data_IF_309062205267
#
_entry.id   IF_309062205267
#
_cell.length_a   1.000
_cell.length_b   1.000
_cell.length_c   1.000
_cell.angle_alpha   90.00
_cell.angle_beta   90.00
_cell.angle_gamma   90.00
#
_symmetry.space_group_name_H-M   'P 1'
#
loop_
_entity.id
_entity.type
_entity.pdbx_description
1 polymer ?
#
# COMPACT_ATOMS: atom_id res chain seq x y z
N UNK A 1 -32.62 63.39 -17.07
CA UNK A 1 -31.39 62.50 -15.97
C UNK A 1 -31.19 61.24 -17.08
N UNK A 2 -29.93 61.09 -17.37
CA UNK A 2 -29.86 59.83 -18.22
C UNK A 2 -30.13 58.48 -17.54
N UNK A 3 -30.46 57.66 -17.62
CA UNK A 3 -30.90 56.18 -17.14
C UNK A 3 -28.74 55.46 -17.58
N UNK A 4 -28.68 54.67 -16.09
CA UNK A 4 -27.37 54.43 -16.34
C UNK A 4 -27.60 52.66 -16.61
N UNK A 5 -27.11 52.24 -17.62
CA UNK A 5 -27.55 50.40 -18.19
C UNK A 5 -26.37 49.95 -17.10
N UNK A 6 -26.57 49.12 -16.02
CA UNK A 6 -25.86 48.19 -15.08
C UNK A 6 -25.18 47.05 -16.58
N UNK A 7 -24.08 47.02 -16.81
CA UNK A 7 -23.01 46.00 -17.44
C UNK A 7 -22.68 44.84 -16.72
N UNK A 8 -23.52 44.11 -17.44
CA UNK A 8 -23.58 42.40 -16.76
C UNK A 8 -22.21 41.95 -16.42
N UNK A 9 -22.30 41.72 -14.93
CA UNK A 9 -20.86 41.00 -14.39
C UNK A 9 -20.58 39.81 -15.30
N UNK A 10 -19.29 39.84 -16.25
CA UNK A 10 -18.69 38.68 -16.81
C UNK A 10 -18.38 37.78 -15.84
N UNK A 11 -19.16 36.74 -15.83
CA UNK A 11 -18.92 35.42 -15.34
C UNK A 11 -17.36 34.54 -15.15
N UNK A 12 -16.52 34.65 -13.82
CA UNK A 12 -15.13 34.20 -14.42
C UNK A 12 -15.28 32.81 -14.52
N UNK A 13 -14.70 32.84 -15.42
CA UNK A 13 -14.99 30.96 -16.31
C UNK A 13 -14.05 30.25 -15.57
N UNK A 14 -14.29 29.27 -14.53
CA UNK A 14 -13.31 28.36 -13.92
C UNK A 14 -12.49 27.75 -14.80
N UNK A 15 -11.64 27.79 -14.41
CA UNK A 15 -10.03 27.33 -15.27
C UNK A 15 -10.51 26.16 -15.63
N UNK A 16 -10.52 24.95 -16.36
CA UNK A 16 -10.91 23.68 -17.25
C UNK A 16 -9.79 23.20 -16.55
N UNK A 17 -9.86 22.31 -15.83
CA UNK A 17 -8.77 21.32 -15.02
C UNK A 17 -7.97 20.55 -16.51
N UNK A 18 -6.67 20.80 -16.60
CA UNK A 18 -5.71 20.40 -17.76
C UNK A 18 -5.66 18.73 -17.64
N UNK A 19 -6.41 17.97 -18.64
CA UNK A 19 -6.30 16.73 -18.96
C UNK A 19 -4.92 16.25 -18.26
N UNK A 20 -5.29 15.06 -17.17
CA UNK A 20 -3.85 14.35 -16.78
C UNK A 20 -2.89 13.49 -17.85
N UNK A 21 -1.80 14.29 -18.20
CA UNK A 21 -1.05 13.43 -18.98
C UNK A 21 -0.76 11.82 -18.60
N UNK A 22 -0.86 10.78 -19.53
CA UNK A 22 -1.43 9.82 -19.68
C UNK A 22 -0.27 9.57 -18.75
N UNK A 23 0.00 7.99 -18.04
CA UNK A 23 1.04 7.89 -16.85
C UNK A 23 1.49 8.47 -15.56
N UNK A 24 0.66 9.44 -15.22
CA UNK A 24 1.26 10.02 -14.11
C UNK A 24 0.73 9.23 -13.11
N UNK A 25 -0.15 8.90 -13.23
CA UNK A 25 -1.10 7.89 -11.83
C UNK A 25 -0.64 6.38 -11.47
N UNK A 26 -0.52 5.58 -12.54
CA UNK A 26 0.08 4.15 -12.55
C UNK A 26 1.50 3.86 -12.00
N UNK A 27 2.55 5.09 -12.67
CA UNK A 27 3.58 4.84 -12.59
C UNK A 27 4.20 4.94 -10.79
N UNK A 28 4.07 5.91 -10.38
CA UNK A 28 4.19 5.49 -8.84
C UNK A 28 3.68 5.07 -8.21
N UNK A 29 2.51 4.75 -8.00
CA UNK A 29 2.04 3.62 -7.63
C UNK A 29 2.89 2.04 -7.80
N UNK A 30 3.39 1.57 -9.13
CA UNK A 30 4.10 0.54 -9.32
C UNK A 30 5.64 1.10 -8.64
N UNK A 31 6.35 2.63 -9.56
CA UNK A 31 7.62 2.18 -8.45
C UNK A 31 7.64 1.91 -6.44
N UNK A 32 6.27 2.64 -5.87
CA UNK A 32 6.01 2.39 -4.46
C UNK A 32 6.30 0.28 -4.64
N UNK A 33 5.37 -0.03 -5.69
CA UNK A 33 5.15 -1.83 -5.08
C UNK A 33 6.98 -1.91 -5.81
N UNK A 34 7.43 -1.67 -7.00
CA UNK A 34 9.16 -2.02 -6.78
C UNK A 34 10.04 -1.71 -5.28
N UNK A 35 9.55 -0.80 -4.66
CA UNK A 35 10.31 -0.59 -3.59
C UNK A 35 9.87 -1.43 -2.14
N UNK A 36 9.11 -1.86 -2.39
CA UNK A 36 8.12 -2.88 -1.30
C UNK A 36 8.51 -4.52 -1.65
N UNK A 37 8.60 -4.56 -2.37
CA UNK A 37 9.33 -6.23 -3.17
C UNK A 37 10.30 -6.29 -2.79
N UNK A 38 11.27 -4.65 -2.51
CA UNK A 38 12.66 -5.37 -1.61
C UNK A 38 12.47 -5.59 0.05
N UNK A 39 11.57 -5.56 -0.03
CA UNK A 39 11.32 -5.17 1.84
C UNK A 39 11.52 -7.22 2.44
N UNK A 40 11.36 -7.97 1.39
CA UNK A 40 11.37 -9.57 1.62
C UNK A 40 13.13 -9.61 1.71
N UNK A 41 13.71 -9.12 0.88
CA UNK A 41 15.36 -9.86 0.88
C UNK A 41 16.31 -8.84 2.21
N UNK A 42 15.42 -7.60 1.71
CA UNK A 42 16.16 -6.98 2.95
C UNK A 42 16.01 -7.52 4.44
N UNK A 43 14.56 -8.10 5.00
CA UNK A 43 14.46 -8.12 6.24
C UNK A 43 15.06 -9.50 6.39
N UNK A 44 16.06 -10.52 5.18
CA UNK A 44 16.17 -11.67 4.96
C UNK A 44 17.94 -11.72 6.01
N UNK A 45 18.29 -10.26 5.77
CA UNK A 45 19.70 -9.51 5.99
C UNK A 45 19.53 -9.22 7.44
N UNK A 46 18.83 -9.25 8.07
CA UNK A 46 18.67 -8.76 9.65
C UNK A 46 19.64 -9.63 10.61
N UNK A 47 19.57 -9.43 11.76
CA UNK A 47 20.64 -10.56 12.37
C UNK A 47 19.86 -11.66 12.75
N UNK A 48 20.66 -12.31 13.22
CA UNK A 48 19.37 -13.74 13.84
C UNK A 48 19.29 -13.43 14.78
N UNK A 49 17.80 -13.68 15.50
CA UNK A 49 16.79 -13.91 16.68
C UNK A 49 16.23 -12.33 16.39
N UNK A 50 16.06 -11.62 15.58
CA UNK A 50 15.78 -10.49 15.72
C UNK A 50 14.30 -10.74 15.21
N UNK A 51 13.23 -10.52 16.05
CA UNK A 51 11.68 -10.72 15.81
C UNK A 51 10.95 -9.76 14.66
N UNK A 52 10.22 -10.23 13.95
CA UNK A 52 9.85 -9.76 12.65
C UNK A 52 9.30 -8.10 12.99
N UNK A 53 8.06 -8.69 14.44
CA UNK A 53 7.45 -7.67 14.43
C UNK A 53 7.97 -6.16 14.83
N UNK A 54 9.83 -6.69 15.74
CA UNK A 54 9.94 -5.62 15.94
C UNK A 54 11.05 -4.74 14.87
N UNK A 55 11.10 -5.45 13.64
CA UNK A 55 11.73 -4.97 13.01
C UNK A 55 10.84 -4.33 11.61
N UNK A 56 9.33 -4.76 11.47
CA UNK A 56 7.75 -4.17 10.80
C UNK A 56 7.82 -2.68 11.96
N UNK A 57 7.87 -2.75 13.52
CA UNK A 57 7.37 -1.70 14.17
C UNK A 57 8.80 -0.83 13.73
N UNK A 58 10.02 -0.90 13.76
CA UNK A 58 11.23 0.21 14.11
C UNK A 58 10.95 0.72 12.44
N UNK A 59 11.04 -0.13 11.40
CA UNK A 59 10.08 0.32 9.93
C UNK A 59 9.60 1.24 10.02
N UNK A 60 8.32 1.18 10.31
CA UNK A 60 7.49 1.70 10.69
C UNK A 60 7.46 3.37 11.25
N UNK A 61 7.68 3.34 12.29
CA UNK A 61 8.49 4.09 13.60
C UNK A 61 9.14 4.87 12.52
N UNK A 62 10.05 5.11 12.04
CA UNK A 62 11.06 5.41 11.23
C UNK A 62 10.83 6.13 9.82
N UNK A 63 10.17 5.45 8.85
CA UNK A 63 9.32 5.80 8.39
C UNK A 63 7.71 6.92 8.31
N UNK A 64 7.55 6.58 9.06
CA UNK A 64 5.96 6.82 9.99
C UNK A 64 6.97 8.43 10.17
N UNK A 65 7.40 8.60 11.31
CA UNK A 65 8.02 9.62 11.24
C UNK A 65 8.76 10.32 10.22
N UNK A 66 9.42 9.82 9.20
CA UNK A 66 9.78 10.83 8.38
C UNK A 66 9.13 11.30 7.34
N UNK A 67 7.83 10.35 7.29
CA UNK A 67 6.62 11.10 6.47
C UNK A 67 5.78 12.54 7.28
N UNK A 68 5.94 12.09 8.20
CA UNK A 68 5.07 13.25 9.47
C UNK A 68 6.12 14.46 9.49
N UNK A 69 7.36 14.41 9.72
CA UNK A 69 8.51 15.70 10.09
C UNK A 69 9.37 16.14 8.82
N UNK A 70 9.33 15.66 7.66
CA UNK A 70 9.58 16.15 6.45
C UNK A 70 8.00 16.88 5.71
N UNK A 71 6.92 17.00 5.95
CA UNK A 71 5.96 18.38 5.41
C UNK A 71 5.76 18.24 6.26
N UNK A 72 5.52 20.22 6.68
CA UNK A 72 4.94 20.96 6.97
C UNK A 72 3.30 20.87 6.79
N UNK A 73 2.80 20.00 5.90
CA UNK A 73 1.41 19.96 5.86
C UNK A 73 0.60 18.82 6.54
N UNK A 74 1.55 18.20 7.00
CA UNK A 74 1.25 16.51 7.92
C UNK A 74 1.09 17.50 8.75
N UNK A 75 1.63 18.23 9.94
CA UNK A 75 1.48 18.63 11.26
C UNK A 75 0.42 20.09 11.20
N UNK A 76 0.26 20.89 10.02
CA UNK A 76 -1.09 21.73 9.93
C UNK A 76 -2.34 21.01 9.63
N UNK A 77 -2.65 19.70 8.84
CA UNK A 77 -3.66 19.21 8.34
C UNK A 77 -4.62 18.73 9.23
N UNK A 78 -4.10 18.33 10.47
CA UNK A 78 -5.36 17.78 12.07
C UNK A 78 -5.83 19.07 11.96
N UNK A 79 -5.70 20.44 12.44
CA UNK A 79 -5.62 21.64 12.82
C UNK A 79 -6.73 22.37 11.97
N UNK A 80 -6.48 21.89 10.55
CA UNK A 80 -7.58 22.37 9.12
C UNK A 80 -8.79 21.23 8.75
N UNK A 81 -8.22 20.82 9.18
CA UNK A 81 -9.43 19.45 9.01
C UNK A 81 -10.56 19.83 9.88
N UNK A 82 -12.04 19.56 9.18
CA UNK A 82 -12.98 19.22 10.00
C UNK A 82 -13.01 17.76 10.93
N UNK A 83 -13.92 17.90 11.82
CA UNK A 83 -14.32 16.14 12.83
C UNK A 83 -14.20 15.40 12.14
N UNK A 84 -15.19 15.28 10.92
CA UNK A 84 -15.08 14.77 9.93
C UNK A 84 -13.64 13.48 9.81
N UNK A 85 -13.13 14.36 8.95
CA UNK A 85 -11.88 14.27 8.89
C UNK A 85 -10.22 14.12 9.71
N UNK A 86 -10.81 14.42 10.64
CA UNK A 86 -9.53 13.99 11.53
C UNK A 86 -10.49 12.25 12.33
N UNK A 87 -11.24 12.19 12.16
CA UNK A 87 -11.78 10.88 12.26
C UNK A 87 -11.15 9.80 11.61
N UNK A 88 -11.28 10.32 10.28
CA UNK A 88 -10.43 9.16 8.70
C UNK A 88 -9.27 9.52 9.22
N UNK A 89 -8.64 10.47 9.58
CA UNK A 89 -7.03 10.65 10.03
C UNK A 89 -6.54 9.59 10.74
N UNK A 90 -7.36 9.90 12.23
CA UNK A 90 -7.15 8.72 13.15
C UNK A 90 -7.71 7.02 12.74
N UNK A 91 -8.83 6.85 12.21
CA UNK A 91 -8.75 5.10 11.64
C UNK A 91 -7.94 5.02 10.42
N UNK A 92 -7.59 5.98 9.55
CA UNK A 92 -6.73 6.00 8.77
C UNK A 92 -5.08 5.29 9.58
N UNK A 93 -4.70 5.68 10.90
CA UNK A 93 -3.34 5.21 11.37
C UNK A 93 -4.05 4.02 11.97
N UNK A 94 -4.47 3.82 12.46
CA UNK A 94 -4.94 2.83 13.03
C UNK A 94 -5.09 1.58 12.06
N UNK A 95 -5.69 1.44 10.93
CA UNK A 95 -5.81 0.87 9.70
C UNK A 95 -4.24 0.36 9.57
N UNK A 96 -3.54 1.39 8.85
CA UNK A 96 -1.60 1.25 9.46
C UNK A 96 -1.27 0.31 10.21
N UNK A 97 -1.62 0.41 11.42
CA UNK A 97 -0.87 0.33 12.46
C UNK A 97 -1.69 -1.59 12.51
N UNK A 98 -2.62 -1.52 11.98
CA UNK A 98 -3.22 -2.94 11.97
C UNK A 98 -3.07 -3.67 10.78
N UNK A 99 -2.37 -3.41 9.46
CA UNK A 99 -1.98 -4.35 8.85
C UNK A 99 -0.73 -5.23 9.45
N UNK A 100 0.23 -4.56 10.09
CA UNK A 100 1.14 -5.13 10.56
C UNK A 100 0.86 -6.25 11.97
N UNK A 101 0.11 -5.64 12.76
CA UNK A 101 -0.39 -6.69 13.74
C UNK A 101 -1.38 -7.41 13.27
N UNK A 102 -1.82 -7.70 12.32
CA UNK A 102 -2.65 -8.93 11.78
C UNK A 102 -2.04 -9.73 10.89
N UNK A 103 -1.21 -9.27 10.27
CA UNK A 103 -0.15 -10.06 9.16
C UNK A 103 0.83 -10.70 9.78
N UNK A 104 1.78 -10.67 10.63
CA UNK A 104 2.72 -10.91 11.33
C UNK A 104 2.33 -11.72 12.33
N UNK A 105 1.09 -11.96 12.87
CA UNK A 105 0.13 -13.25 13.62
C UNK A 105 0.03 -14.44 12.65
N UNK A 106 -0.41 -14.18 11.68
CA UNK A 106 -1.04 -15.01 9.93
C UNK A 106 0.15 -15.82 9.49
N UNK A 107 1.13 -14.92 9.67
CA UNK A 107 3.10 -15.92 8.83
C UNK A 107 3.16 -17.25 9.67
N UNK A 108 2.90 -17.28 11.14
CA UNK A 108 3.36 -18.47 11.61
C UNK A 108 2.64 -19.70 11.35
N UNK A 109 1.14 -19.45 11.14
CA UNK A 109 -0.12 -19.83 11.37
C UNK A 109 -0.46 -20.57 9.78
N UNK A 110 -0.25 -19.92 8.82
CA UNK A 110 -0.49 -20.16 7.49
C UNK A 110 1.19 -20.29 6.74
N UNK A 111 2.11 -19.80 6.63
CA UNK A 111 2.96 -19.52 6.35
C UNK A 111 3.15 -18.34 5.16
N UNK A 112 4.54 -18.22 5.14
CA UNK A 112 4.68 -16.14 4.14
C UNK A 112 3.72 -16.12 3.12
N UNK A 113 4.27 -17.36 2.35
CA UNK A 113 3.52 -17.48 1.15
C UNK A 113 1.87 -17.09 0.92
N UNK A 114 1.11 -18.05 1.83
CA UNK A 114 -0.08 -18.34 2.06
C UNK A 114 -0.64 -16.64 2.42
N UNK A 115 -0.04 -16.63 3.79
CA UNK A 115 -0.52 -14.90 4.39
C UNK A 115 -0.29 -13.65 3.34
N UNK A 116 0.48 -13.64 2.45
CA UNK A 116 1.08 -12.34 1.73
C UNK A 116 -0.30 -12.35 0.45
N UNK A 117 -0.48 -14.24 -0.09
CA UNK A 117 -1.30 -14.13 -1.35
C UNK A 117 -2.71 -13.72 -0.48
N UNK A 118 -3.24 -13.82 0.37
CA UNK A 118 -4.09 -13.43 1.33
C UNK A 118 -4.38 -12.33 1.64
N UNK A 119 -3.57 -11.68 2.07
CA UNK A 119 -3.59 -10.13 2.51
C UNK A 119 -3.28 -8.89 0.89
N UNK A 120 -2.47 -9.06 0.05
CA UNK A 120 -2.52 -8.61 -1.19
C UNK A 120 -3.80 -8.96 -2.11
N UNK A 121 -3.77 -10.19 -2.17
CA UNK A 121 -5.19 -10.31 -2.76
C UNK A 121 -6.12 -10.13 -2.48
N UNK A 122 -6.71 -10.24 -1.11
CA UNK A 122 -8.14 -9.50 -0.87
C UNK A 122 -8.14 -8.18 -0.59
N UNK A 123 -7.11 -7.43 -0.45
CA UNK A 123 -7.04 -5.79 -0.27
C UNK A 123 -8.10 -5.03 -1.69
N UNK A 124 -7.70 -5.32 -2.76
CA UNK A 124 -8.47 -4.60 -4.74
C UNK A 124 -9.87 -5.14 -3.82
N UNK A 125 -10.65 -6.57 -3.38
CA UNK A 125 -11.42 -6.77 -2.95
C UNK A 125 -12.25 -5.94 -2.23
N UNK A 126 -11.61 -5.84 -1.14
CA UNK A 126 -11.91 -4.93 0.19
C UNK A 126 -12.13 -3.40 -0.07
N UNK A 127 -11.53 -3.32 -1.16
CA UNK A 127 -10.70 -1.38 -1.81
C UNK A 127 -12.08 -1.68 -2.65
N UNK A 128 -12.21 -2.59 -3.57
CA UNK A 128 -13.55 -2.60 -4.39
C UNK A 128 -15.20 -2.16 -3.78
N UNK A 129 -15.29 -3.33 -2.74
CA UNK A 129 -16.42 -3.33 -1.62
C UNK A 129 -16.53 -1.75 -1.55
N UNK A 130 -15.62 -1.88 -0.23
CA UNK A 130 -16.19 -0.42 0.62
C UNK A 130 -16.00 0.46 0.08
N UNK A 131 -15.20 1.07 -1.39
CA UNK A 131 -15.14 1.46 -2.12
C UNK A 131 -16.86 2.03 -2.54
N UNK A 132 -17.23 1.13 -3.32
CA UNK A 132 -18.96 0.62 -3.71
C UNK A 132 -19.78 1.16 -2.74
N UNK A 133 -19.49 0.99 -1.69
CA UNK A 133 -20.48 0.94 -0.04
C UNK A 133 -20.80 2.11 1.08
N UNK A 134 -19.00 3.36 0.16
CA UNK A 134 -18.96 4.44 0.82
C UNK A 134 -19.15 5.32 -0.40
N UNK A 135 -19.86 4.59 -1.37
CA UNK A 135 -20.12 6.00 -2.84
C UNK A 135 -18.78 6.98 -3.62
N UNK A 136 -17.63 5.83 -3.12
CA UNK A 136 -16.14 6.03 -3.87
C UNK A 136 -16.24 6.21 -5.40
N UNK A 137 -17.34 5.39 -5.56
CA UNK A 137 -17.26 4.78 -7.45
C UNK A 137 -17.27 3.48 -7.46
N UNK A 138 -18.15 2.68 -8.00
CA UNK A 138 -18.54 1.37 -8.79
C UNK A 138 -17.55 0.41 -9.43
N UNK A 139 -16.69 -0.14 -9.42
CA UNK A 139 -15.89 -1.24 -10.20
C UNK A 139 -16.66 -1.49 -11.19
N UNK A 140 -15.20 -0.87 -12.10
CA UNK A 140 -15.97 -1.53 -13.46
C UNK A 140 -15.45 -2.89 -14.29
N UNK A 141 -15.89 -3.42 -14.87
CA UNK A 141 -15.67 -4.30 -15.65
C UNK A 141 -14.24 -4.62 -15.84
N UNK A 142 -14.01 -3.48 -16.44
CA UNK A 142 -12.11 -3.54 -17.02
C UNK A 142 -11.53 -3.67 -15.31
N UNK A 143 -11.46 -3.24 -15.02
CA UNK A 143 -10.73 -3.30 -13.25
C UNK A 143 -11.16 -4.40 -12.84
N UNK A 144 -12.56 -4.87 -12.61
CA UNK A 144 -12.55 -6.25 -12.00
C UNK A 144 -12.00 -7.44 -12.79
N UNK A 145 -11.98 -7.61 -13.54
CA UNK A 145 -11.60 -8.53 -14.69
C UNK A 145 -9.93 -8.57 -14.27
N UNK A 146 -9.69 -7.23 -14.66
CA UNK A 146 -7.66 -6.87 -13.99
C UNK A 146 -7.58 -7.69 -13.03
N UNK A 147 -8.31 -6.97 -11.98
CA UNK A 147 -8.20 -7.35 -10.59
C UNK A 147 -7.88 -9.13 -10.64
N UNK A 148 -9.34 -9.59 -11.15
CA UNK A 148 -8.74 -10.85 -11.05
C UNK A 148 -7.97 -11.55 -11.39
N UNK A 149 -7.42 -11.59 -12.96
CA UNK A 149 -6.22 -11.92 -13.26
C UNK A 149 -4.92 -11.41 -12.29
N UNK A 150 -5.14 -10.37 -12.27
CA UNK A 150 -4.16 -10.25 -11.05
C UNK A 150 -3.55 -10.79 -9.86
N UNK A 151 -4.86 -11.15 -9.01
CA UNK A 151 -5.14 -11.80 -7.65
C UNK A 151 -4.78 -13.32 -8.14
N UNK A 152 -5.40 -13.75 -9.30
CA UNK A 152 -4.85 -15.37 -9.85
C UNK A 152 -3.51 -15.47 -9.99
N UNK A 153 -3.07 -14.53 -10.50
CA UNK A 153 -1.88 -14.84 -11.41
C UNK A 153 -0.69 -14.77 -9.55
N UNK A 154 -0.60 -13.46 -9.36
CA UNK A 154 -0.44 -13.81 -7.28
C UNK A 154 -0.41 -14.44 -6.47
N UNK A 155 -1.94 -15.66 -6.63
CA UNK A 155 -1.70 -16.71 -6.20
C UNK A 155 -0.99 -17.89 -6.69
N UNK A 156 -0.97 -18.22 -8.04
CA UNK A 156 -0.22 -19.11 -8.79
C UNK A 156 1.26 -18.76 -8.83
N UNK A 157 1.44 -17.64 -8.52
CA UNK A 157 2.84 -17.10 -8.51
C UNK A 157 4.01 -17.68 -6.83
N UNK A 158 2.85 -17.09 -5.83
CA UNK A 158 3.66 -17.40 -4.57
C UNK A 158 3.27 -18.89 -3.88
N UNK A 159 1.90 -19.47 -4.28
CA UNK A 159 1.49 -20.73 -3.91
C UNK A 159 2.24 -22.02 -5.02
N UNK A 160 2.37 -21.51 -6.06
CA UNK A 160 3.02 -22.68 -6.74
C UNK A 160 3.71 -23.38 -6.75
N UNK A 161 4.87 -22.87 -5.60
CA UNK A 161 5.83 -24.34 -5.47
C UNK A 161 5.64 -24.92 -4.12
N UNK A 162 4.53 -24.41 -3.50
CA UNK A 162 3.76 -24.95 -2.22
C UNK A 162 2.65 -26.22 -2.34
N UNK A 163 2.05 -26.14 -3.09
CA UNK A 163 0.97 -26.73 -3.72
C UNK A 163 1.97 -28.18 -4.89
N UNK A 164 3.37 -27.76 -5.20
CA UNK A 164 4.06 -29.05 -5.81
C UNK A 164 4.62 -29.80 -4.46
N UNK A 165 4.26 -29.43 -3.58
CA UNK A 165 5.47 -29.79 -2.34
C UNK A 165 4.65 -30.49 -1.26
N UNK A 166 2.82 -30.86 -1.17
CA UNK A 166 2.20 -31.48 -0.69
C UNK A 166 2.08 -30.19 0.84
N UNK A 167 0.71 -29.34 0.51
CA UNK A 167 0.54 -28.09 1.02
C UNK A 167 0.32 -28.38 2.36
N UNK A 168 0.61 -27.70 3.55
CA UNK A 168 0.43 -27.68 4.92
C UNK A 168 -1.50 -27.32 5.05
N UNK A 169 -1.97 -27.92 6.01
CA UNK A 169 -3.57 -27.55 6.68
C UNK A 169 -3.28 -26.36 6.61
N UNK A 170 -4.25 -25.55 6.25
CA UNK A 170 -4.46 -24.29 6.52
C UNK A 170 -5.27 -23.92 7.65
N UNK A 171 -4.64 -23.03 8.82
CA UNK A 171 -5.39 -22.16 10.07
C UNK A 171 -6.40 -21.37 9.88
N UNK A 172 -7.30 -21.54 9.76
CA UNK A 172 -8.60 -20.71 9.62
C UNK A 172 -8.40 -19.31 10.58
N UNK A 173 -7.72 -19.47 11.74
CA UNK A 173 -7.32 -17.86 12.40
C UNK A 173 -6.21 -17.15 11.58
N UNK A 174 -5.12 -18.04 10.98
CA UNK A 174 -4.33 -17.21 9.95
C UNK A 174 -4.80 -16.89 9.06
N UNK A 175 -6.01 -17.93 8.37
CA UNK A 175 -6.64 -16.78 7.44
C UNK A 175 -6.98 -15.60 7.22
N UNK A 176 -7.95 -15.61 8.46
CA UNK A 176 -9.01 -14.53 8.80
C UNK A 176 -7.94 -13.49 9.25
N UNK A 177 -6.66 -13.60 9.65
CA UNK A 177 -5.60 -12.56 10.36
C UNK A 177 -5.14 -11.96 9.03
N UNK A 178 -4.67 -12.50 8.29
CA UNK A 178 -4.49 -12.08 6.51
C UNK A 178 -5.49 -11.63 6.17
N UNK A 179 -6.45 -11.97 5.79
CA UNK A 179 -7.51 -11.45 5.43
C UNK A 179 -7.79 -9.67 6.22
N UNK A 180 -7.59 -9.84 7.15
CA UNK A 180 -7.69 -8.84 8.06
C UNK A 180 -6.59 -7.66 7.91
N UNK A 181 -5.39 -8.25 7.49
CA UNK A 181 -4.20 -7.90 7.03
C UNK A 181 -4.90 -6.75 5.78
N UNK A 182 -5.39 -7.38 4.47
CA UNK A 182 -5.70 -7.05 3.41
C UNK A 182 -7.39 -5.68 3.93
N UNK A 183 -7.72 -6.20 4.80
CA UNK A 183 -9.21 -5.33 4.76
C UNK A 183 -8.56 -3.81 5.87
N UNK A 184 -7.17 -3.73 6.30
CA UNK A 184 -6.80 -2.75 7.06
C UNK A 184 -5.89 -1.85 5.81
N UNK A 185 -5.29 -2.98 4.66
CA UNK A 185 -4.56 -2.19 3.86
C UNK A 185 -5.91 -1.15 2.59
N UNK A 186 -6.73 -2.44 2.80
CA UNK A 186 -7.91 -1.17 1.77
C UNK A 186 -8.00 -0.31 2.86
N UNK A 187 -8.82 -0.19 3.92
CA UNK A 187 -9.27 1.14 4.82
C UNK A 187 -8.31 1.83 4.75
N UNK A 188 -7.18 1.99 4.54
CA UNK A 188 -6.10 3.59 4.95
C UNK A 188 -6.04 3.39 3.44
N UNK A 189 -6.03 2.82 2.65
CA UNK A 189 -6.03 3.54 1.29
C UNK A 189 -7.19 4.30 0.57
N UNK A 190 -8.13 3.54 0.77
CA UNK A 190 -9.57 4.51 0.52
C UNK A 190 -9.82 6.46 1.43
N UNK A 191 -9.32 5.77 2.54
CA UNK A 191 -9.35 7.08 3.03
C UNK A 191 -8.06 8.07 2.61
N UNK A 192 -7.12 7.66 2.42
CA UNK A 192 -6.01 8.33 1.95
C UNK A 192 -6.26 8.87 0.28
N UNK A 193 -6.96 8.41 -0.34
CA UNK A 193 -7.96 8.59 -1.66
C UNK A 193 -8.63 9.48 -1.50
N UNK A 194 -9.61 9.16 -0.75
CA UNK A 194 -10.52 10.13 -0.26
C UNK A 194 -10.29 11.29 0.12
N UNK A 195 -9.53 11.74 1.24
CA UNK A 195 -8.70 12.61 1.20
C UNK A 195 -7.81 13.58 0.56
N UNK A 196 -7.16 12.74 -0.24
CA UNK A 196 -6.85 13.79 -1.43
C UNK A 196 -7.25 14.16 -2.98
N UNK A 197 -8.75 13.16 -3.08
CA UNK A 197 -9.59 13.62 -3.84
C UNK A 197 -10.23 14.74 -3.34
N UNK A 198 -10.66 14.90 -1.99
CA UNK A 198 -11.04 16.44 -1.59
C UNK A 198 -9.96 17.42 -1.83
N UNK A 199 -9.19 17.09 -2.09
CA UNK A 199 -8.14 18.80 -2.37
C UNK A 199 -6.67 18.14 -0.89
N UNK A 200 -6.76 17.42 -0.15
CA UNK A 200 -5.69 17.77 0.90
C UNK A 200 -4.52 17.16 0.27
N UNK A 201 -3.35 18.07 0.29
CA UNK A 201 -2.44 17.32 0.07
C UNK A 201 -1.89 16.02 0.48
N UNK A 202 -1.17 15.18 -0.75
CA UNK A 202 -1.13 13.69 -0.23
C UNK A 202 0.24 13.78 0.35
N UNK A 203 0.91 14.02 0.75
CA UNK A 203 2.60 14.05 2.04
C UNK A 203 1.49 14.47 2.97
N UNK A 204 0.88 15.68 3.22
CA UNK A 204 0.33 15.58 4.40
C UNK A 204 -0.77 14.43 5.24
N UNK A 205 -1.63 13.96 3.91
CA UNK A 205 -2.18 13.20 4.26
C UNK A 205 -1.46 11.47 4.55
N UNK A 206 -1.12 11.05 4.05
CA UNK A 206 0.46 10.15 4.28
C UNK A 206 1.20 10.68 5.45
N UNK A 207 1.35 11.48 5.74
CA UNK A 207 2.45 12.18 6.94
C UNK A 207 1.87 11.90 8.26
N UNK A 208 0.50 12.40 8.40
CA UNK A 208 -0.36 12.17 9.17
C UNK A 208 -0.81 10.91 9.50
N UNK A 209 -1.18 10.51 8.97
CA UNK A 209 -1.29 8.60 9.13
C UNK A 209 -0.62 7.42 9.48
N UNK A 210 0.57 8.18 8.82
CA UNK A 210 1.84 6.96 9.28
C UNK A 210 2.01 8.11 10.00
N UNK A 211 2.10 9.21 10.60
CA UNK A 211 3.07 10.04 11.57
C UNK A 211 2.13 9.12 13.09
N UNK A 212 0.80 9.30 13.05
CA UNK A 212 0.25 9.02 13.68
C UNK A 212 0.46 7.12 14.23
N UNK A 213 0.30 6.08 12.93
CA UNK A 213 0.27 5.07 13.14
C UNK A 213 2.20 4.87 13.72
N UNK A 214 3.24 5.91 13.71
CA UNK A 214 4.49 5.62 14.08
C UNK A 214 4.13 6.04 15.73
N UNK A 215 3.31 7.01 16.34
CA UNK A 215 3.34 6.83 17.73
C UNK A 215 2.49 5.86 18.32
N UNK A 216 1.48 5.10 17.63
CA UNK A 216 0.52 4.08 18.00
C UNK A 216 1.31 2.73 18.05
N UNK A 217 2.51 2.62 17.28
CA UNK A 217 3.40 1.30 17.97
C UNK A 217 4.53 1.74 18.25
N UNK A 218 4.67 2.78 18.99
CA UNK A 218 5.80 2.95 19.70
C UNK A 218 6.01 1.73 20.88
N UNK A 219 5.01 1.67 21.67
CA UNK A 219 5.26 1.02 22.72
C UNK A 219 5.49 -0.73 22.64
N UNK A 220 5.50 -1.35 20.87
CA UNK A 220 5.44 -2.34 20.44
C UNK A 220 6.75 -2.86 20.67
N UNK A 221 7.25 -1.37 20.34
CA UNK A 221 9.15 -1.61 19.74
C UNK A 221 9.75 -0.80 21.49
N UNK A 222 9.14 -0.12 21.75
CA UNK A 222 10.18 0.19 22.93
C UNK A 222 9.71 -1.12 24.18
N UNK A 223 8.69 -2.31 24.14
CA UNK A 223 8.38 -3.15 24.70
C UNK A 223 9.25 -4.37 24.10
N UNK A 224 9.69 -4.57 23.02
CA UNK A 224 10.34 -5.34 22.33
C UNK A 224 11.69 -5.73 22.55
N UNK A 225 12.19 -6.73 21.86
CA UNK A 225 13.83 -6.83 21.76
C UNK A 225 14.37 -5.72 20.87
N UNK A 226 14.83 -4.84 21.07
CA UNK A 226 15.71 -4.40 20.14
C UNK A 226 17.12 -3.94 20.12
N UNK A 227 18.11 -4.53 21.24
CA UNK A 227 19.41 -5.02 21.00
C UNK A 227 19.81 -5.41 19.64
N UNK A 228 19.14 -5.89 18.90
CA UNK A 228 19.41 -5.89 17.22
C UNK A 228 19.78 -5.36 16.60
N UNK A 229 19.34 -3.87 16.78
CA UNK A 229 19.03 -2.34 15.87
C UNK A 229 20.75 -1.66 16.32
N UNK A 230 21.68 -2.34 17.54
CA UNK A 230 22.45 -1.64 17.86
C UNK A 230 23.46 -2.48 16.49
N UNK A 231 23.14 -3.11 16.14
CA UNK A 231 24.22 -3.60 14.90
C UNK A 231 24.51 -3.51 13.56
N UNK A 232 25.21 -3.21 12.93
CA UNK A 232 25.28 -2.38 11.50
C UNK A 232 24.19 -3.25 10.60
N UNK A 233 24.29 -4.32 10.97
CA UNK A 233 23.18 -5.18 10.17
C UNK A 233 21.87 -4.58 10.49
N UNK A 234 21.29 -4.47 11.32
CA UNK A 234 20.51 -4.11 12.30
C UNK A 234 19.93 -3.04 11.98
N UNK A 235 20.89 -1.90 11.88
CA UNK A 235 20.50 -0.67 11.38
C UNK A 235 20.09 -0.39 10.34
N UNK A 236 21.00 -1.29 8.79
CA UNK A 236 20.87 -0.90 7.80
C UNK A 236 20.12 -1.50 7.33
N UNK A 237 19.27 -2.55 7.98
CA UNK A 237 17.76 -3.17 7.47
C UNK A 237 16.87 -1.82 7.88
N UNK A 238 16.96 -1.73 9.36
CA UNK A 238 15.59 -0.67 9.51
C UNK A 238 15.54 0.65 8.62
N UNK A 239 17.06 0.93 8.52
CA UNK A 239 17.49 2.09 7.48
C UNK A 239 16.64 2.15 5.84
N UNK A 240 16.85 0.71 5.31
CA UNK A 240 15.87 0.57 4.11
C UNK A 240 15.13 0.38 4.38
N UNK A 241 13.94 -0.07 4.87
CA UNK A 241 12.84 -0.72 5.57
C UNK A 241 11.89 1.17 5.62
N UNK A 242 12.73 1.30 6.53
CA UNK A 242 11.90 2.93 7.10
C UNK A 242 12.29 4.00 6.32
N UNK A 243 13.24 4.29 5.49
CA UNK A 243 13.34 5.57 4.34
C UNK A 243 12.90 4.70 3.00
N UNK A 244 13.29 3.58 2.46
CA UNK A 244 12.86 3.10 1.29
C UNK A 244 11.50 2.81 1.01
N UNK A 245 11.11 1.74 2.32
CA UNK A 245 9.88 0.91 1.43
C UNK A 245 8.67 1.50 2.63
N UNK A 246 9.32 2.59 3.49
CA UNK A 246 8.44 3.28 4.58
C UNK A 246 8.09 4.38 3.94
N UNK A 247 9.12 5.34 3.88
CA UNK A 247 8.81 6.68 3.66
C UNK A 247 9.01 6.48 2.28
N UNK A 248 9.97 6.48 1.53
CA UNK A 248 9.91 7.33 0.09
C UNK A 248 8.79 6.39 -0.69
N UNK A 249 8.46 4.45 -0.44
CA UNK A 249 7.72 4.06 -1.24
C UNK A 249 5.92 4.62 -1.07
N UNK A 250 6.02 5.08 0.33
CA UNK A 250 4.49 6.12 0.83
C UNK A 250 3.98 7.24 0.33
N UNK A 251 5.48 7.81 -0.03
CA UNK A 251 5.08 9.32 -0.34
C UNK A 251 5.19 9.41 -2.33
N UNK A 252 5.57 7.98 -2.87
CA UNK A 252 5.29 7.78 -3.99
C UNK A 252 3.71 7.19 -4.34
N UNK A 253 3.53 6.10 -3.09
CA UNK A 253 2.15 6.04 -3.10
C UNK A 253 1.11 6.82 -3.48
N UNK A 254 1.35 7.41 -2.01
CA UNK A 254 0.08 9.19 -2.06
C UNK A 254 0.28 10.11 -3.21
N UNK A 255 1.64 9.86 -3.74
CA UNK A 255 1.38 11.27 -4.96
C UNK A 255 0.58 10.49 -6.49
N UNK A 256 0.75 8.80 -6.37
CA UNK A 256 0.13 8.28 -7.49
C UNK A 256 -1.64 7.84 -7.39
N UNK A 257 -2.05 7.93 -5.62
CA UNK A 257 -3.51 8.50 -5.17
C UNK A 257 -3.80 9.91 -6.25
N UNK A 258 -3.31 10.83 -6.55
CA UNK A 258 -3.57 12.14 -6.74
C UNK A 258 -4.70 11.61 -8.44
N UNK A 259 -3.83 10.75 -8.99
CA UNK A 259 -4.83 10.57 -10.51
C UNK A 259 -5.10 9.42 -10.13
N UNK A 260 -4.81 8.55 -9.51
CA UNK A 260 -5.14 6.83 -9.76
C UNK A 260 -6.34 6.34 -8.73
N UNK A 261 -7.20 6.02 -8.57
CA UNK A 261 -8.18 5.47 -7.91
C UNK A 261 -7.55 4.32 -7.07
N UNK A 262 -8.18 4.45 -5.23
CA UNK A 262 -7.62 3.29 -4.52
C UNK A 262 -7.80 2.14 -4.73
N UNK A 263 -9.02 1.65 -5.79
CA UNK A 263 -8.86 0.06 -6.38
C UNK A 263 -7.58 -0.17 -6.99
N UNK A 264 -7.93 0.83 -8.40
CA UNK A 264 -7.08 0.29 -9.20
C UNK A 264 -5.14 0.56 -8.73
N UNK A 265 -4.59 1.57 -7.30
CA UNK A 265 -3.92 1.61 -6.65
C UNK A 265 -3.38 0.49 -6.12
N UNK A 266 -4.53 -0.46 -5.51
CA UNK A 266 -4.28 -1.26 -5.06
C UNK A 266 -4.47 -2.61 -5.52
N UNK A 267 -4.97 -2.78 -6.76
CA UNK A 267 -4.28 -3.62 -7.82
C UNK A 267 -3.04 -3.72 -8.64
N UNK A 268 -2.77 -2.53 -8.74
CA UNK A 268 -1.18 -2.07 -9.14
C UNK A 268 -0.25 -2.71 -8.22
N UNK A 269 -0.28 -2.12 -6.75
CA UNK A 269 0.25 -3.08 -5.84
C UNK A 269 0.79 -4.45 -5.66
N UNK A 270 -0.09 -5.48 -6.67
CA UNK A 270 0.31 -6.50 -6.51
C UNK A 270 1.43 -7.48 -7.78
N UNK A 271 1.97 -5.86 -8.24
CA UNK A 271 3.65 -6.08 -8.73
C UNK A 271 4.28 -6.44 -7.63
N UNK A 272 4.21 -6.29 -6.66
CA UNK A 272 4.90 -6.51 -5.42
C UNK A 272 5.77 -7.57 -5.21
N UNK A 273 4.69 -8.85 -5.09
CA UNK A 273 5.33 -10.24 -4.89
C UNK A 273 5.91 -10.73 -6.76
N UNK A 274 5.43 -10.19 -7.69
CA UNK A 274 6.48 -9.95 -8.43
C UNK A 274 7.62 -9.65 -8.67
N UNK A 275 7.69 -8.57 -7.87
CA UNK A 275 9.51 -8.22 -7.42
C UNK A 275 10.02 -8.82 -6.99
N UNK A 276 9.43 -9.09 -5.61
CA UNK A 276 10.17 -10.07 -4.45
C UNK A 276 10.82 -11.29 -5.00
N UNK A 277 9.97 -11.78 -6.18
CA UNK A 277 10.04 -13.13 -6.84
C UNK A 277 11.32 -12.82 -8.07
N UNK A 278 11.27 -11.90 -9.08
CA UNK A 278 12.05 -11.87 -9.56
C UNK A 278 13.70 -11.44 -8.37
N UNK A 279 13.53 -10.31 -7.16
CA UNK A 279 15.17 -10.64 -6.46
C UNK A 279 15.17 -11.96 -6.12
N UNK A 280 14.45 -12.47 -5.39
CA UNK A 280 14.73 -13.79 -5.29
C UNK A 280 15.81 -14.48 -5.77
N UNK A 281 14.82 -14.86 -7.63
CA UNK A 281 16.03 -15.24 -8.44
C UNK A 281 17.70 -14.83 -8.45
N UNK A 282 17.46 -13.49 -8.85
CA UNK A 282 18.56 -12.38 -8.62
C UNK A 282 19.52 -12.57 -7.85
N UNK A 283 19.18 -12.22 -6.49
CA UNK A 283 19.70 -11.85 -5.80
C UNK A 283 20.48 -12.76 -4.75
N UNK A 284 19.15 -14.23 -4.62
CA UNK A 284 19.37 -15.04 -3.50
C UNK A 284 19.54 -16.02 -4.15
N UNK A 285 19.77 -16.86 -5.82
CA UNK A 285 19.85 -17.51 -6.10
C UNK A 285 19.02 -18.42 -6.29
N UNK A 286 17.45 -17.99 -5.75
CA UNK A 286 15.91 -19.16 -5.65
C UNK A 286 16.19 -19.47 -7.10
N UNK A 287 15.32 -20.60 -7.16
CA UNK A 287 14.91 -21.51 -8.31
C UNK A 287 13.52 -21.62 -8.64
N UNK A 288 12.33 -20.52 -9.02
CA UNK A 288 11.44 -21.05 -9.14
C UNK A 288 10.53 -21.66 -10.15
N UNK A 289 9.68 -22.66 -9.64
CA UNK A 289 9.01 -23.38 -10.67
C UNK A 289 8.48 -22.72 -12.16
N UNK A 290 8.16 -24.05 -13.07
CA UNK A 290 7.44 -23.41 -14.06
C UNK A 290 6.20 -22.94 -13.75
N UNK A 291 5.38 -23.37 -12.56
CA UNK A 291 4.11 -22.91 -12.44
C UNK A 291 4.18 -20.82 -11.71
N UNK A 292 5.45 -21.12 -10.85
CA UNK A 292 5.52 -19.46 -10.79
C UNK A 292 6.01 -18.53 -11.67
N UNK A 293 6.31 -18.82 -12.65
CA UNK A 293 6.55 -18.63 -13.90
C UNK A 293 5.04 -17.72 -15.11
N UNK A 294 4.29 -18.91 -15.27
CA UNK A 294 3.59 -18.93 -15.26
C UNK A 294 2.58 -17.78 -14.76
N UNK A 295 2.35 -18.14 -13.17
CA UNK A 295 1.97 -16.94 -12.38
C UNK A 295 2.27 -15.28 -12.47
N UNK A 296 3.85 -15.44 -12.62
CA UNK A 296 4.42 -14.07 -13.33
C UNK A 296 3.47 -13.40 -14.52
N UNK A 297 3.62 -14.12 -15.80
CA UNK A 297 2.78 -13.90 -16.66
C UNK A 297 1.91 -13.57 -16.69
N UNK A 298 0.85 -14.24 -15.95
CA UNK A 298 -0.88 -13.84 -15.67
C UNK A 298 -0.79 -12.07 -15.07
N UNK A 299 -0.38 -12.18 -14.11
CA UNK A 299 -0.21 -11.13 -13.11
C UNK A 299 0.09 -9.60 -13.90
N UNK A 300 1.09 -9.89 -14.46
CA UNK A 300 2.06 -8.72 -15.44
C UNK A 300 0.52 -8.58 -16.42
N UNK A 301 0.18 -9.91 -17.31
CA UNK A 301 -1.01 -9.26 -17.88
C UNK A 301 -2.39 -8.47 -17.65
N UNK A 302 -3.07 -8.79 -16.20
CA UNK A 302 -3.75 -8.48 -15.18
C UNK A 302 -3.43 -6.84 -14.88
N UNK A 303 -1.99 -6.50 -14.72
CA UNK A 303 -1.55 -5.23 -14.22
C UNK A 303 -1.17 -4.30 -15.61
N UNK A 304 -1.33 -4.81 -16.55
CA UNK A 304 -1.11 -4.27 -18.25
C UNK A 304 -2.21 -3.95 -18.28
N UNK A 305 -3.33 -4.87 -18.67
CA UNK A 305 -4.73 -4.14 -18.84
C UNK A 305 -5.45 -2.74 -18.32
N UNK A 306 -4.60 -2.22 -16.74
CA UNK A 306 -4.82 -1.19 -15.87
C UNK A 306 -4.15 -0.69 -16.73
N UNK A 307 -2.55 -0.32 -16.70
CA UNK A 307 -2.29 0.68 -17.26
C UNK A 307 -2.27 1.27 -18.64
N UNK A 308 -2.80 0.27 -19.69
CA UNK A 308 -3.06 0.68 -21.14
C UNK A 308 -3.44 1.54 -20.94
N UNK A 309 -3.78 2.64 -21.74
CA UNK A 309 -4.63 3.75 -22.22
C UNK A 309 -6.28 3.30 -22.95
N UNK A 310 -6.95 3.52 -22.71
CA UNK A 310 -8.47 2.90 -23.30
C UNK A 310 -8.52 3.41 -24.53
N UNK A 311 -8.58 2.02 -25.55
CA UNK A 311 -8.43 3.00 -27.43
C UNK A 311 -9.84 3.38 -27.10
N UNK A 312 -10.59 4.58 -27.39
CA UNK A 312 -11.67 5.39 -27.60
C UNK A 312 -12.12 4.72 -28.85
#
# INVERSE_FOLDING_TARGET
>A
MPNRLSAPARARSTPAARPARPGTGPLPILASALLWGTTGTASSLAPGGAPATSIGAAALVLGGLLLFLTDRTAWSLPRVCGVRERWLLVVGAVAVVGYPLTFYPAVPRTGVAVSTVIALGSAPVFTGLLGWLTRQGRPGGRWAGATALAVLGCGVLVLGPELAGGGRAVDLLGVLLAALSGLSYAVYSLIAGRLIAAGRPSAGVMGAMFGGAAVLVLPVLALGPVGWLLSPRGAGVVLHLGVVTTFLAYRLFGHGLRHTSAQTATTLTLAEPAVAAVLGVAALDERLPAASWCGLAVLAAGLAVLTLPRRR
#
